data_IF_951378164048
#
_entry.id   IF_951378164048
#
_cell.length_a   1.000
_cell.length_b   1.000
_cell.length_c   1.000
_cell.angle_alpha   90.00
_cell.angle_beta   90.00
_cell.angle_gamma   90.00
#
_symmetry.space_group_name_H-M   'P 1'
#
loop_
_entity.id
_entity.type
_entity.pdbx_description
1 polymer ?
#
# COMPACT_ATOMS: atom_id res chain seq x y z
N UNK A 1 14.20 -18.67 25.60
CA UNK A 1 13.27 -17.90 24.72
C UNK A 1 14.69 -18.23 23.55
N UNK A 2 14.51 -18.94 22.24
CA UNK A 2 15.51 -18.83 20.98
C UNK A 2 15.56 -17.46 21.07
N UNK A 3 16.77 -17.90 20.17
CA UNK A 3 16.75 -16.90 19.10
C UNK A 3 16.62 -16.64 17.73
N UNK A 4 15.22 -17.03 17.51
CA UNK A 4 14.58 -16.99 16.35
C UNK A 4 13.31 -15.66 16.13
N UNK A 5 14.16 -14.93 15.29
CA UNK A 5 13.34 -13.75 14.68
C UNK A 5 12.96 -12.40 15.41
N UNK A 6 14.67 -11.75 14.85
CA UNK A 6 14.71 -10.39 15.51
C UNK A 6 14.24 -9.40 14.29
N UNK A 7 12.72 -8.80 14.32
CA UNK A 7 12.04 -8.10 13.84
C UNK A 7 13.13 -6.72 13.50
N UNK A 8 13.93 -6.61 12.34
CA UNK A 8 14.57 -5.54 12.05
C UNK A 8 12.99 -4.80 11.94
N UNK A 9 13.37 -3.76 12.94
CA UNK A 9 12.47 -2.72 13.03
C UNK A 9 13.05 -1.44 11.81
N UNK A 10 12.78 -1.69 10.67
CA UNK A 10 12.87 -0.64 9.65
C UNK A 10 11.96 0.58 10.09
N UNK A 11 12.20 2.03 10.50
CA UNK A 11 11.73 3.38 11.02
C UNK A 11 10.31 3.30 10.58
N UNK A 12 9.31 3.00 11.77
CA UNK A 12 8.17 2.72 11.72
C UNK A 12 7.18 3.98 11.07
N UNK A 13 7.71 4.89 10.78
CA UNK A 13 7.45 6.39 10.57
C UNK A 13 7.31 6.47 8.86
N UNK A 14 8.27 5.91 7.82
CA UNK A 14 8.23 6.20 6.59
C UNK A 14 7.00 5.26 6.10
N UNK A 15 5.76 5.22 5.87
CA UNK A 15 4.70 4.81 5.18
C UNK A 15 4.61 4.42 4.33
N UNK A 16 4.06 3.60 3.50
CA UNK A 16 4.46 2.85 2.07
C UNK A 16 4.13 3.79 0.96
N UNK A 17 3.06 4.49 1.32
CA UNK A 17 2.91 5.49 0.00
C UNK A 17 3.86 6.77 -0.11
N UNK A 18 4.30 6.81 0.98
CA UNK A 18 5.81 8.20 1.31
C UNK A 18 7.00 7.90 0.31
N UNK A 19 7.23 6.54 0.31
CA UNK A 19 8.14 5.83 -0.76
C UNK A 19 8.05 6.21 -2.31
N UNK A 20 6.65 6.12 -2.58
CA UNK A 20 5.97 6.41 -4.63
C UNK A 20 5.95 7.99 -4.26
N UNK A 21 5.05 8.32 -3.04
CA UNK A 21 4.84 9.78 -3.42
C UNK A 21 6.54 10.41 -3.01
N UNK A 22 7.45 10.34 -2.50
CA UNK A 22 8.85 11.00 -2.81
C UNK A 22 9.12 11.29 -4.15
N UNK A 23 9.19 9.83 -5.21
CA UNK A 23 9.77 10.18 -6.49
C UNK A 23 8.04 11.15 -7.40
N UNK A 24 7.12 10.41 -6.96
CA UNK A 24 6.18 11.38 -7.78
C UNK A 24 5.79 12.64 -7.55
N UNK A 25 5.95 13.16 -6.06
CA UNK A 25 5.81 14.20 -6.19
C UNK A 25 7.51 15.27 -6.26
N UNK A 26 8.41 14.66 -6.51
CA UNK A 26 9.31 15.08 -7.09
C UNK A 26 9.01 15.16 -8.47
N UNK A 27 8.80 14.48 -9.14
CA UNK A 27 8.52 14.62 -10.76
C UNK A 27 7.62 15.81 -10.90
N UNK A 28 6.14 15.58 -10.25
CA UNK A 28 5.34 16.77 -10.33
C UNK A 28 5.93 18.00 -9.89
N UNK A 29 7.24 18.16 -9.16
CA UNK A 29 7.86 19.44 -8.95
C UNK A 29 8.36 20.19 -10.05
N UNK A 30 9.32 18.68 -10.50
CA UNK A 30 10.06 19.11 -11.58
C UNK A 30 9.10 19.53 -13.03
N UNK A 31 8.33 19.29 -13.02
CA UNK A 31 6.95 19.36 -14.07
C UNK A 31 6.55 21.02 -13.53
N UNK A 32 6.80 21.37 -12.53
CA UNK A 32 6.16 22.68 -12.40
C UNK A 32 4.57 22.50 -11.77
N UNK A 33 4.20 21.70 -11.61
CA UNK A 33 2.46 21.27 -11.25
C UNK A 33 2.46 22.00 -10.16
N UNK A 34 1.34 22.60 -9.21
CA UNK A 34 0.80 23.22 -8.28
C UNK A 34 -0.31 22.44 -7.31
N UNK A 35 -0.48 21.11 -8.39
CA UNK A 35 -1.71 20.69 -7.72
C UNK A 35 -1.80 19.06 -8.09
N UNK A 36 -2.25 18.38 -7.06
CA UNK A 36 -1.96 16.96 -7.17
C UNK A 36 -3.61 16.66 -7.20
N UNK A 37 -3.92 15.70 -8.20
CA UNK A 37 -5.23 15.03 -8.06
C UNK A 37 -4.47 12.76 -7.74
N UNK A 38 -5.74 12.64 -6.90
CA UNK A 38 -5.40 12.02 -6.44
C UNK A 38 -6.85 11.07 -5.94
N UNK A 39 -7.63 9.14 -5.91
CA UNK A 39 -8.12 8.37 -6.17
C UNK A 39 -8.46 7.66 -4.98
N UNK A 40 -9.46 7.20 -4.62
CA UNK A 40 -9.25 5.83 -3.54
C UNK A 40 -10.90 5.75 -3.06
N UNK A 41 -11.00 4.80 -2.11
CA UNK A 41 -12.21 4.67 -1.19
C UNK A 41 -11.95 5.93 -0.03
N UNK A 42 -12.88 5.95 0.41
CA UNK A 42 -13.26 7.27 1.75
C UNK A 42 -12.69 7.08 3.03
N UNK A 43 -12.02 5.94 3.08
CA UNK A 43 -10.78 5.40 4.04
C UNK A 43 -9.72 4.90 3.66
N UNK A 44 -9.01 5.52 2.44
CA UNK A 44 -7.71 5.11 1.64
C UNK A 44 -6.41 6.14 2.05
N UNK A 45 -5.84 4.57 2.84
CA UNK A 45 -4.54 4.92 3.29
C UNK A 45 -3.65 5.94 1.99
N UNK A 46 -4.04 5.19 0.65
CA UNK A 46 -3.15 6.23 -0.57
C UNK A 46 -3.59 8.18 -0.50
N UNK A 47 -5.08 8.01 -0.13
CA UNK A 47 -5.19 9.15 -0.66
C UNK A 47 -5.05 10.19 0.44
N UNK A 48 -4.98 10.01 2.14
CA UNK A 48 -4.96 11.15 3.14
C UNK A 48 -2.95 11.20 2.52
N UNK A 49 -2.16 9.92 2.67
CA UNK A 49 -1.07 9.94 2.32
C UNK A 49 -0.43 11.31 1.31
N UNK A 50 -0.89 10.76 0.42
CA UNK A 50 -0.95 11.66 -1.18
C UNK A 50 -1.19 12.92 -0.68
N UNK A 51 -2.26 13.48 -0.17
CA UNK A 51 -2.91 14.87 0.55
C UNK A 51 -1.91 15.10 1.36
N UNK A 52 -1.56 14.27 2.52
CA UNK A 52 -0.26 15.17 3.65
C UNK A 52 0.87 15.77 2.75
N UNK A 53 1.39 14.72 1.83
CA UNK A 53 2.64 15.16 1.16
C UNK A 53 2.51 15.94 -0.14
N UNK A 54 1.69 16.38 -0.72
CA UNK A 54 1.26 17.70 -1.60
C UNK A 54 1.34 18.64 -0.67
N UNK A 55 0.44 18.71 0.94
CA UNK A 55 0.75 19.58 1.50
C UNK A 55 2.10 20.38 2.15
N UNK A 56 2.71 19.33 2.37
CA UNK A 56 4.30 19.37 2.69
C UNK A 56 5.19 19.92 1.68
N UNK A 57 4.83 19.95 0.31
CA UNK A 57 5.32 20.02 -0.75
C UNK A 57 4.78 21.54 -1.22
N UNK A 58 3.85 22.16 -0.76
CA UNK A 58 3.36 23.23 -1.14
C UNK A 58 1.88 23.07 -2.31
N UNK A 59 1.96 22.02 -2.54
CA UNK A 59 0.88 21.81 -3.51
C UNK A 59 -0.71 21.97 -3.04
N UNK A 60 -1.80 21.67 -3.90
CA UNK A 60 -2.84 21.54 -3.98
C UNK A 60 -3.48 20.98 -3.70
N UNK A 61 -3.66 19.41 -2.69
CA UNK A 61 -4.70 18.17 -3.01
C UNK A 61 -5.81 18.42 -3.03
N UNK A 62 -6.34 17.71 -4.44
CA UNK A 62 -7.88 17.46 -4.64
C UNK A 62 -7.90 15.86 -4.84
N UNK A 63 -9.13 15.39 -4.30
CA UNK A 63 -9.63 14.26 -3.97
C UNK A 63 -10.60 13.58 -4.58
N UNK A 64 -10.66 12.78 -5.01
CA UNK A 64 -11.90 11.80 -5.54
C UNK A 64 -12.21 10.60 -4.71
N UNK A 65 -13.21 10.41 -3.81
CA UNK A 65 -13.42 9.62 -3.06
C UNK A 65 -14.76 8.55 -3.56
N UNK A 66 -14.52 7.05 -4.29
CA UNK A 66 -15.70 6.25 -4.15
C UNK A 66 -15.47 5.29 -2.91
N UNK A 67 -17.39 6.29 -2.70
CA UNK A 67 -17.78 5.88 -1.37
C UNK A 67 -18.85 4.43 -1.76
N UNK A 68 -18.20 3.45 -0.88
CA UNK A 68 -18.72 1.80 -0.56
C UNK A 68 -19.74 1.87 0.29
N UNK A 69 -19.56 2.81 1.50
CA UNK A 69 -20.58 3.23 2.50
C UNK A 69 -20.30 4.56 2.50
N UNK A 70 -21.84 5.11 2.21
CA UNK A 70 -21.87 7.08 2.19
C UNK A 70 -21.69 7.11 3.43
N UNK A 71 -20.46 8.09 3.58
CA UNK A 71 -20.26 8.85 5.11
C UNK A 71 -21.90 9.77 5.13
N UNK A 72 -22.25 9.40 6.75
CA UNK A 72 -23.06 10.31 7.38
C UNK A 72 -22.87 11.47 7.74
N UNK A 73 -23.65 12.90 7.79
CA UNK A 73 -22.88 14.27 7.71
C UNK A 73 -21.83 14.87 8.72
N UNK A 74 -22.39 14.17 10.09
CA UNK A 74 -21.63 13.60 11.24
C UNK A 74 -20.41 12.25 11.64
N UNK A 75 -20.52 11.77 10.63
CA UNK A 75 -19.55 10.35 10.84
C UNK A 75 -17.96 10.59 10.10
N UNK A 76 -17.31 12.07 10.43
CA UNK A 76 -16.23 11.99 9.68
C UNK A 76 -15.01 11.89 10.61
N UNK A 77 -14.33 10.47 10.00
CA UNK A 77 -13.61 9.75 11.20
C UNK A 77 -12.36 9.16 10.16
N UNK A 78 -11.43 8.78 11.21
CA UNK A 78 -9.77 8.07 10.47
C UNK A 78 -9.50 9.04 9.61
N UNK A 79 -9.05 8.63 8.29
CA UNK A 79 -8.60 9.01 6.90
C UNK A 79 -9.10 10.22 6.52
N UNK A 80 -10.18 9.83 6.21
CA UNK A 80 -11.27 11.02 5.67
C UNK A 80 -11.18 12.58 6.62
N UNK A 81 -11.62 11.99 8.19
CA UNK A 81 -11.25 12.83 9.03
C UNK A 81 -9.96 13.89 8.62
N UNK A 82 -8.48 13.37 8.52
CA UNK A 82 -7.37 13.89 8.35
C UNK A 82 -7.42 14.51 6.67
N UNK A 83 -7.84 14.37 6.04
CA UNK A 83 -8.40 14.93 4.51
C UNK A 83 -8.33 16.16 4.88
N UNK A 84 -10.03 16.19 5.51
CA UNK A 84 -10.24 17.75 5.94
C UNK A 84 -9.44 18.34 7.05
N UNK A 85 -9.16 17.89 7.74
CA UNK A 85 -7.77 19.33 8.90
C UNK A 85 -6.87 19.27 7.62
N UNK A 86 -6.65 18.47 6.71
CA UNK A 86 -5.15 18.67 5.52
C UNK A 86 -6.06 20.00 4.98
N UNK A 87 -7.07 20.06 4.90
CA UNK A 87 -7.99 21.51 3.80
C UNK A 87 -7.86 20.87 2.66
N UNK A 88 -7.94 19.79 2.25
CA UNK A 88 -7.89 18.80 0.63
C UNK A 88 -9.35 19.26 0.16
N UNK A 89 -9.12 19.53 -0.78
CA UNK A 89 -10.52 19.60 -1.78
C UNK A 89 -11.17 17.88 -1.98
N UNK A 90 -12.09 17.95 -1.70
CA UNK A 90 -12.79 16.35 -1.63
C UNK A 90 -13.82 16.12 -2.20
N UNK A 91 -13.98 15.44 -3.27
CA UNK A 91 -15.37 14.97 -3.65
C UNK A 91 -15.66 13.64 -3.82
N UNK A 92 -16.99 13.31 -3.08
CA UNK A 92 -17.53 12.34 -2.78
C UNK A 92 -18.22 11.41 -3.63
N UNK A 93 -17.75 10.41 -4.46
CA UNK A 93 -18.70 9.90 -5.57
C UNK A 93 -19.60 8.80 -5.40
N UNK A 94 -20.59 8.32 -5.24
CA UNK A 94 -21.20 6.94 -4.96
C UNK A 94 -21.09 6.04 -5.44
N UNK A 95 -20.44 5.08 -5.07
CA UNK A 95 -20.29 4.07 -5.33
C UNK A 95 -21.43 2.51 -6.58
N UNK A 96 -22.27 3.21 -5.95
CA UNK A 96 -24.27 2.62 -6.69
C UNK A 96 -23.76 0.67 -6.65
N UNK A 97 -23.16 0.41 -5.58
CA UNK A 97 -22.76 -1.11 -5.74
C UNK A 97 -21.15 -1.46 -6.30
N UNK A 98 -20.66 -0.59 -7.09
CA UNK A 98 -19.53 -0.87 -7.46
C UNK A 98 -17.84 -0.90 -6.64
N UNK A 99 -17.38 -1.63 -7.19
CA UNK A 99 -16.12 -1.14 -6.48
C UNK A 99 -14.92 -0.10 -6.67
N UNK A 100 -14.62 0.23 -5.60
CA UNK A 100 -13.97 2.00 -5.96
C UNK A 100 -12.84 1.92 -7.52
N UNK A 101 -12.52 1.14 -8.02
CA UNK A 101 -12.15 1.21 -9.54
C UNK A 101 -13.28 1.88 -10.47
N UNK A 102 -14.09 0.40 -10.81
CA UNK A 102 -14.93 0.81 -11.40
C UNK A 102 -15.74 2.16 -11.56
N UNK A 103 -15.77 2.80 -9.77
CA UNK A 103 -16.14 4.05 -9.49
C UNK A 103 -15.14 5.46 -10.30
N UNK A 104 -14.59 4.88 -10.13
CA UNK A 104 -13.86 6.05 -10.66
C UNK A 104 -13.34 5.95 -12.28
N UNK A 105 -13.62 4.82 -12.98
CA UNK A 105 -13.83 4.77 -14.37
C UNK A 105 -14.53 4.98 -14.73
N UNK A 106 -15.87 5.02 -14.56
CA UNK A 106 -16.68 5.42 -14.65
C UNK A 106 -17.66 6.80 -14.86
N UNK A 107 -16.77 7.51 -13.64
CA UNK A 107 -16.57 9.21 -13.89
C UNK A 107 -15.12 9.89 -13.82
N UNK A 108 -14.77 9.23 -14.55
CA UNK A 108 -13.53 10.05 -15.49
C UNK A 108 -13.51 10.81 -16.35
N UNK A 109 -14.77 11.32 -16.98
CA UNK A 109 -15.38 12.82 -17.57
C UNK A 109 -15.09 14.04 -16.58
N UNK A 110 -15.40 13.62 -15.11
CA UNK A 110 -15.71 14.50 -14.27
C UNK A 110 -14.24 14.91 -13.58
N UNK A 111 -13.76 13.99 -13.81
CA UNK A 111 -11.66 14.09 -13.27
C UNK A 111 -11.07 15.54 -14.40
N UNK A 112 -11.41 15.15 -16.00
CA UNK A 112 -11.16 15.54 -16.98
C UNK A 112 -11.46 16.95 -17.50
N UNK A 113 -12.90 17.08 -16.98
CA UNK A 113 -13.24 18.56 -16.89
C UNK A 113 -12.99 19.23 -15.46
N UNK A 114 -12.75 18.77 -14.35
CA UNK A 114 -12.04 19.61 -13.34
C UNK A 114 -10.82 19.99 -13.52
N UNK A 115 -9.76 18.71 -14.06
CA UNK A 115 -8.10 19.20 -14.82
C UNK A 115 -8.37 20.26 -15.75
N UNK A 116 -9.58 20.04 -16.79
CA UNK A 116 -9.27 21.61 -18.09
C UNK A 116 -9.89 22.74 -17.20
N UNK A 117 -10.25 22.51 -15.95
CA UNK A 117 -10.67 23.86 -15.20
C UNK A 117 -10.12 24.25 -15.05
N UNK A 118 -9.42 23.72 -13.79
CA UNK A 118 -7.91 24.04 -13.07
C UNK A 118 -6.88 24.82 -14.33
N UNK A 119 -6.61 23.68 -15.16
CA UNK A 119 -5.89 24.41 -16.25
C UNK A 119 -6.03 25.40 -16.64
N UNK A 120 -7.82 25.79 -17.42
CA UNK A 120 -7.82 27.39 -17.36
C UNK A 120 -7.58 28.40 -16.67
N UNK A 121 -7.53 28.01 -15.44
CA UNK A 121 -7.17 28.89 -13.90
C UNK A 121 -6.01 29.28 -14.00
N UNK A 122 -5.13 28.54 -14.79
CA UNK A 122 -3.51 28.74 -14.23
C UNK A 122 -2.95 27.94 -13.78
N UNK A 123 -3.48 26.49 -13.45
CA UNK A 123 -3.35 26.10 -12.26
C UNK A 123 -2.39 24.70 -13.06
N UNK A 124 -1.66 23.88 -12.87
CA UNK A 124 -1.02 22.78 -13.62
C UNK A 124 -1.28 21.70 -12.34
N UNK A 125 -1.78 20.68 -12.85
CA UNK A 125 -1.89 19.32 -12.38
C UNK A 125 -1.32 18.28 -12.38
N UNK A 126 -0.85 17.47 -11.17
CA UNK A 126 -0.16 16.20 -11.43
C UNK A 126 -1.47 15.23 -11.34
N UNK A 127 -1.47 14.20 -12.18
CA UNK A 127 -2.58 13.12 -11.93
C UNK A 127 -1.85 11.92 -11.22
N UNK A 128 -2.10 11.49 -9.89
CA UNK A 128 -1.64 10.41 -9.90
C UNK A 128 -3.08 9.38 -9.41
N UNK A 129 -2.69 8.10 -10.08
CA UNK A 129 -3.54 6.85 -10.30
C UNK A 129 -3.86 6.00 -8.31
N UNK A 130 -4.80 5.50 -8.22
CA UNK A 130 -5.36 4.95 -7.56
C UNK A 130 -3.91 3.91 -7.17
N UNK A 131 -3.47 4.07 -5.70
CA UNK A 131 -2.50 3.81 -5.25
C UNK A 131 -1.00 4.36 -5.96
N UNK A 132 -0.92 5.24 -6.43
CA UNK A 132 0.08 5.74 -6.73
C UNK A 132 0.66 4.70 -7.84
N UNK A 133 0.49 2.99 -8.60
CA UNK A 133 0.91 2.48 -9.30
C UNK A 133 1.44 2.72 -10.49
N UNK A 134 2.51 4.02 -10.57
CA UNK A 134 2.99 3.85 -12.04
C UNK A 134 4.72 3.57 -11.84
N UNK A 135 5.45 3.37 -12.97
CA UNK A 135 6.79 3.19 -12.84
C UNK A 135 7.72 4.01 -11.94
N UNK A 136 7.43 5.29 -12.20
CA UNK A 136 8.00 6.96 -11.47
C UNK A 136 7.57 5.91 -9.87
N UNK A 137 6.21 5.74 -8.99
CA UNK A 137 5.92 5.46 -7.98
C UNK A 137 6.56 3.92 -7.20
N UNK A 138 6.44 3.31 -8.57
CA UNK A 138 7.11 1.80 -8.02
C UNK A 138 8.65 1.87 -8.17
N UNK A 139 9.50 2.75 -8.36
CA UNK A 139 10.43 2.79 -8.35
C UNK A 139 11.05 3.02 -6.97
N UNK A 140 10.30 3.94 -6.25
CA UNK A 140 10.39 4.31 -4.94
C UNK A 140 10.49 2.55 -3.95
N UNK A 141 9.97 1.82 -4.52
CA UNK A 141 10.06 0.34 -3.86
C UNK A 141 10.96 -0.70 -4.48
N UNK A 142 11.28 -0.20 -5.84
CA UNK A 142 12.97 -0.97 -5.94
C UNK A 142 14.13 -0.62 -5.32
N UNK A 143 14.00 0.68 -5.00
CA UNK A 143 15.10 1.65 -3.67
C UNK A 143 14.90 0.37 -2.38
N UNK A 144 13.64 0.60 -2.07
CA UNK A 144 12.96 -0.16 -0.85
C UNK A 144 13.75 -1.55 -0.60
N UNK A 145 13.94 -2.07 -1.38
CA UNK A 145 14.68 -3.54 -1.58
C UNK A 145 15.91 -3.73 -1.68
N UNK A 146 16.75 -2.80 -2.73
CA UNK A 146 18.19 -2.48 -2.08
C UNK A 146 18.57 -1.89 -0.61
N UNK A 147 17.85 -1.22 -0.45
CA UNK A 147 18.07 -0.38 1.50
C UNK A 147 17.68 -1.77 2.22
N UNK A 148 16.85 -2.76 2.15
CA UNK A 148 16.37 -3.58 2.90
C UNK A 148 17.48 -4.86 2.75
N UNK A 149 17.73 -5.21 1.35
CA UNK A 149 19.03 -6.01 1.25
C UNK A 149 20.34 -5.62 2.07
N UNK A 150 20.80 -4.08 1.85
CA UNK A 150 21.98 -3.33 2.86
C UNK A 150 21.86 -3.85 3.68
N UNK A 151 20.23 -3.04 5.11
CA UNK A 151 20.35 -3.63 6.09
C UNK A 151 20.68 -5.31 6.31
N UNK A 152 19.88 -5.90 5.98
CA UNK A 152 19.98 -7.05 6.18
C UNK A 152 21.66 -7.60 6.03
N UNK A 153 22.12 -7.79 5.18
CA UNK A 153 23.88 -7.85 4.79
C UNK A 153 24.45 -7.06 5.77
N UNK A 154 24.19 -5.89 6.63
CA UNK A 154 25.07 -5.02 8.07
C UNK A 154 24.81 -5.79 9.53
N UNK A 155 23.47 -6.15 9.12
CA UNK A 155 22.81 -6.77 10.30
C UNK A 155 23.91 -8.65 10.78
N UNK A 156 24.07 -9.42 9.29
CA UNK A 156 24.82 -10.36 9.40
C UNK A 156 23.85 -11.90 9.50
N UNK A 157 23.09 -10.83 8.64
CA UNK A 157 21.47 -11.67 7.84
C UNK A 157 21.32 -12.22 6.20
N UNK A 158 20.94 -13.00 5.92
CA UNK A 158 20.40 -13.29 4.75
C UNK A 158 18.75 -13.22 4.82
N UNK A 159 18.49 -12.64 3.86
CA UNK A 159 16.85 -12.70 3.91
C UNK A 159 16.74 -13.81 3.18
N UNK A 160 15.75 -14.37 3.71
CA UNK A 160 15.10 -15.61 2.48
C UNK A 160 13.43 -15.47 2.23
N UNK A 161 12.88 -14.70 2.84
CA UNK A 161 11.75 -13.64 2.36
C UNK A 161 11.31 -13.33 2.79
N UNK A 162 10.65 -11.91 1.54
CA UNK A 162 10.04 -10.53 2.20
C UNK A 162 8.80 -10.61 1.42
N UNK A 163 7.75 -10.60 2.58
CA UNK A 163 6.46 -10.35 2.71
C UNK A 163 5.81 -8.88 2.95
N UNK A 164 5.07 -8.62 1.85
CA UNK A 164 4.06 -7.83 1.90
C UNK A 164 2.45 -7.89 1.63
N UNK A 165 1.72 -6.87 1.83
CA UNK A 165 0.59 -6.60 1.59
C UNK A 165 0.57 -6.47 -0.06
N UNK A 166 -0.22 -6.95 -1.31
CA UNK A 166 -0.18 -6.58 -2.65
C UNK A 166 -1.92 -6.30 -2.90
N UNK A 167 -2.48 -5.10 -3.15
CA UNK A 167 -3.53 -4.63 -4.07
C UNK A 167 -3.54 -4.13 -5.29
N UNK A 168 -2.37 -2.92 -5.60
CA UNK A 168 -2.45 -2.24 -6.69
C UNK A 168 -1.30 -3.06 -7.66
N UNK A 169 -0.83 -3.61 -7.17
CA UNK A 169 0.71 -4.62 -7.44
C UNK A 169 1.99 -3.58 -7.29
N UNK A 170 1.87 -2.16 -7.38
CA UNK A 170 2.91 -1.03 -6.98
C UNK A 170 4.00 -1.56 -6.21
N UNK A 171 3.64 -1.82 -4.98
CA UNK A 171 4.88 -2.30 -4.22
C UNK A 171 5.55 -3.50 -4.78
N UNK A 172 4.94 -4.63 -5.04
CA UNK A 172 5.46 -6.08 -5.50
C UNK A 172 6.10 -5.48 -6.44
N UNK A 173 5.50 -4.84 -7.96
CA UNK A 173 6.45 -4.33 -8.68
C UNK A 173 7.75 -4.19 -8.67
N UNK A 174 7.54 -2.35 -7.68
CA UNK A 174 9.00 -2.22 -7.21
C UNK A 174 10.02 -3.21 -6.42
N UNK A 175 9.50 -3.69 -5.54
CA UNK A 175 10.60 -4.77 -4.90
C UNK A 175 11.03 -6.25 -5.94
N UNK A 176 10.25 -6.91 -6.94
CA UNK A 176 10.48 -7.26 -7.95
C UNK A 176 12.03 -6.43 -8.46
N UNK A 177 11.59 -5.40 -9.68
CA UNK A 177 12.58 -4.87 -10.03
C UNK A 177 13.75 -4.86 -9.46
N UNK A 178 13.78 -4.10 -7.84
CA UNK A 178 14.58 -4.02 -7.12
C UNK A 178 15.41 -5.41 -7.08
N UNK A 179 15.12 -6.73 -6.63
CA UNK A 179 15.72 -7.93 -6.85
C UNK A 179 16.53 -7.88 -7.86
N UNK A 180 15.71 -7.44 -9.49
CA UNK A 180 16.16 -7.89 -10.64
C UNK A 180 17.87 -6.99 -10.35
N UNK A 181 17.33 -5.33 -10.18
CA UNK A 181 18.54 -4.49 -10.15
C UNK A 181 19.70 -5.20 -9.58
N UNK A 182 19.54 -5.78 -8.42
CA UNK A 182 20.76 -6.47 -7.15
C UNK A 182 21.46 -8.17 -7.48
N UNK A 183 20.27 -8.96 -9.14
CA UNK A 183 20.55 -10.25 -9.12
C UNK A 183 20.00 -10.62 -7.76
N UNK A 184 19.22 -10.48 -7.21
CA UNK A 184 18.73 -10.98 -5.95
C UNK A 184 18.00 -12.34 -6.41
N UNK A 185 18.61 -13.80 -6.44
CA UNK A 185 17.62 -15.13 -6.53
C UNK A 185 17.72 -15.73 -5.55
N UNK A 186 17.99 -15.29 -4.07
CA UNK A 186 18.33 -15.51 -2.86
C UNK A 186 16.82 -15.09 -2.43
N UNK A 187 16.47 -13.93 -2.18
CA UNK A 187 15.12 -13.46 -1.51
C UNK A 187 13.66 -14.04 -2.20
N UNK A 188 13.04 -14.81 -1.70
CA UNK A 188 11.41 -14.88 -1.92
C UNK A 188 10.50 -13.83 -1.95
N UNK A 189 9.99 -12.90 -2.56
CA UNK A 189 9.41 -11.91 -2.65
C UNK A 189 7.74 -12.87 -2.86
N UNK A 190 6.84 -12.20 -1.40
CA UNK A 190 5.78 -12.95 -1.55
C UNK A 190 4.66 -11.60 -1.15
N UNK A 191 3.75 -11.82 -2.10
CA UNK A 191 2.75 -10.93 -2.23
C UNK A 191 1.43 -11.35 -2.01
N UNK A 192 0.90 -10.91 -0.07
CA UNK A 192 -0.40 -11.63 0.19
C UNK A 192 -1.71 -10.70 -0.18
N UNK A 193 -2.35 -11.08 -0.97
CA UNK A 193 -3.41 -10.17 -1.65
C UNK A 193 -4.68 -9.97 -0.89
N UNK A 194 -4.49 -8.76 -1.01
CA UNK A 194 -5.68 -7.96 -0.20
C UNK A 194 -7.21 -8.01 -0.82
N UNK A 195 -7.44 -7.82 -1.86
CA UNK A 195 -8.91 -7.63 -2.27
C UNK A 195 -8.70 -8.61 -3.85
N UNK A 196 -9.73 -8.89 -4.08
CA UNK A 196 -9.96 -10.01 -5.24
C UNK A 196 -9.56 -9.28 -6.68
N UNK A 197 -8.33 -9.96 -7.44
CA UNK A 197 -7.95 -9.83 -8.48
C UNK A 197 -8.19 -10.96 -9.49
N UNK A 198 -7.93 -10.94 -10.49
CA UNK A 198 -8.34 -11.63 -11.55
C UNK A 198 -6.83 -12.77 -11.46
N UNK A 199 -6.69 -13.77 -11.30
CA UNK A 199 -5.84 -14.59 -11.32
C UNK A 199 -4.71 -14.89 -12.55
N UNK A 200 -5.72 -14.82 -13.48
CA UNK A 200 -4.75 -15.14 -14.92
C UNK A 200 -3.97 -13.98 -15.26
N UNK A 201 -4.30 -12.73 -14.62
CA UNK A 201 -3.61 -11.69 -15.34
C UNK A 201 -2.94 -10.61 -14.50
N UNK A 202 -3.34 -10.78 -12.96
CA UNK A 202 -2.44 -10.24 -12.03
C UNK A 202 -1.23 -9.75 -12.26
N UNK A 203 -0.60 -11.05 -11.82
CA UNK A 203 0.88 -11.37 -11.80
C UNK A 203 1.44 -10.64 -12.78
N UNK A 204 0.98 -11.01 -14.07
CA UNK A 204 1.75 -10.65 -15.20
C UNK A 204 1.61 -9.09 -15.65
N UNK A 205 0.76 -8.39 -15.16
CA UNK A 205 0.23 -6.66 -14.79
C UNK A 205 1.49 -6.21 -13.77
N UNK A 206 2.31 -6.94 -12.93
CA UNK A 206 2.99 -6.63 -11.67
C UNK A 206 4.35 -6.70 -12.59
N UNK A 207 4.93 -7.93 -13.39
CA UNK A 207 5.78 -7.61 -14.17
C UNK A 207 5.87 -7.12 -15.07
N UNK A 208 5.22 -6.46 -16.02
CA UNK A 208 4.56 -5.26 -17.04
C UNK A 208 5.04 -4.15 -16.20
N UNK A 209 4.74 -3.86 -15.00
CA UNK A 209 4.86 -2.94 -14.30
C UNK A 209 6.53 -2.97 -13.67
N UNK A 210 6.88 -3.89 -13.29
CA UNK A 210 8.74 -4.13 -12.65
C UNK A 210 9.08 -3.67 -13.76
N UNK A 211 8.90 -4.11 -15.05
CA UNK A 211 10.06 -3.98 -16.30
C UNK A 211 9.76 -2.26 -16.75
N UNK A 212 8.62 -1.80 -16.67
CA UNK A 212 8.47 -0.21 -16.89
C UNK A 212 9.46 0.44 -15.70
N UNK A 213 9.27 -0.02 -14.78
CA UNK A 213 10.86 0.61 -13.62
C UNK A 213 11.76 0.18 -14.23
N UNK A 214 12.34 -0.71 -14.44
CA UNK A 214 13.49 -0.97 -14.62
C UNK A 214 13.89 -0.33 -16.18
N UNK A 215 13.02 0.27 -16.76
CA UNK A 215 13.29 1.05 -18.03
C UNK A 215 13.43 2.19 -17.83
N UNK A 216 12.98 2.64 -17.01
CA UNK A 216 12.49 3.82 -16.39
C UNK A 216 13.95 4.27 -15.46
N UNK A 217 14.43 3.12 -14.84
CA UNK A 217 15.47 3.50 -14.37
C UNK A 217 17.08 3.20 -15.25
N UNK A 218 16.42 2.73 -16.44
CA UNK A 218 17.70 2.42 -17.59
C UNK A 218 18.92 1.47 -17.39
N UNK A 219 17.75 0.21 -16.60
CA UNK A 219 18.31 -0.55 -16.05
C UNK A 219 18.63 -1.83 -17.63
N UNK A 220 19.36 -2.26 -17.42
CA UNK A 220 19.52 -3.79 -18.64
C UNK A 220 18.90 -4.80 -18.40
N UNK A 221 18.36 -4.83 -16.63
CA UNK A 221 17.74 -6.39 -16.97
C UNK A 221 16.44 -6.26 -17.52
N UNK A 222 15.71 -7.50 -17.30
CA UNK A 222 14.61 -8.11 -17.67
C UNK A 222 14.10 -8.98 -16.90
N UNK A 223 12.53 -8.58 -16.29
CA UNK A 223 12.12 -9.90 -15.57
C UNK A 223 10.88 -10.23 -17.05
N UNK A 224 11.16 -11.86 -17.15
CA UNK A 224 10.04 -12.30 -17.80
C UNK A 224 9.41 -13.83 -17.41
N UNK A 225 9.74 -14.30 -16.48
CA UNK A 225 9.03 -14.90 -15.22
C UNK A 225 8.54 -14.00 -14.26
N UNK A 226 7.65 -14.77 -13.44
CA UNK A 226 7.02 -14.43 -12.22
C UNK A 226 8.18 -14.41 -10.93
N UNK A 227 8.73 -13.40 -10.42
CA UNK A 227 9.81 -13.59 -9.24
C UNK A 227 9.47 -13.34 -8.20
N UNK A 228 8.27 -13.32 -7.74
CA UNK A 228 7.05 -13.72 -6.49
C UNK A 228 5.95 -14.52 -6.66
N UNK A 229 5.73 -14.77 -5.76
CA UNK A 229 4.74 -16.25 -4.93
C UNK A 229 3.27 -14.60 -4.66
N UNK A 230 2.17 -15.12 -5.28
CA UNK A 230 1.03 -14.18 -4.44
C UNK A 230 -0.01 -15.26 -4.03
N UNK A 231 -0.17 -14.63 -2.49
CA UNK A 231 -1.13 -15.59 -1.80
C UNK A 231 -2.52 -14.98 -2.04
N UNK A 232 -3.87 -15.55 -2.29
CA UNK A 232 -5.01 -14.87 -3.00
C UNK A 232 -5.71 -15.48 -1.82
N UNK A 233 -5.48 -16.22 -0.54
CA UNK A 233 -6.63 -17.27 -0.12
C UNK A 233 -6.69 -16.05 1.07
N UNK A 234 -5.87 -15.12 1.89
CA UNK A 234 -5.94 -14.33 2.91
C UNK A 234 -6.94 -12.86 2.53
N UNK A 235 -7.53 -12.93 1.96
CA UNK A 235 -8.57 -11.61 0.84
C UNK A 235 -9.60 -11.42 1.73
N UNK A 236 -10.10 -12.49 2.25
CA UNK A 236 -11.18 -13.06 3.68
C UNK A 236 -12.66 -12.84 2.59
N UNK A 237 -13.15 -11.89 3.49
CA UNK A 237 -14.85 -11.82 2.75
C UNK A 237 -14.79 -10.75 1.64
N UNK A 238 -13.56 -9.89 1.45
CA UNK A 238 -13.28 -9.26 0.62
C UNK A 238 -12.49 -7.64 1.15
N UNK A 239 -12.54 -6.80 0.10
CA UNK A 239 -11.69 -5.58 0.06
C UNK A 239 -12.45 -4.67 1.02
N UNK A 240 -11.54 -4.10 2.29
CA UNK A 240 -12.29 -3.66 2.97
C UNK A 240 -12.62 -4.35 4.55
N UNK A 241 -12.97 -5.51 3.91
CA UNK A 241 -13.92 -6.17 5.32
C UNK A 241 -12.67 -6.81 6.05
N UNK A 242 -12.89 -6.31 7.09
CA UNK A 242 -12.05 -6.98 8.67
C UNK A 242 -12.78 -8.75 8.27
N UNK A 243 -11.64 -9.48 9.26
CA UNK A 243 -12.14 -10.82 9.90
C UNK A 243 -11.67 -11.44 10.57
N UNK A 244 -12.32 -12.48 11.75
CA UNK A 244 -11.40 -12.76 12.78
C UNK A 244 -10.67 -13.19 12.98
N UNK A 245 -9.61 -14.50 12.16
CA UNK A 245 -8.69 -14.74 12.28
C UNK A 245 -7.30 -13.49 11.92
N UNK A 246 -7.63 -12.61 11.29
CA UNK A 246 -6.80 -11.28 10.64
C UNK A 246 -6.73 -10.14 11.85
N UNK A 247 -7.75 -10.27 12.82
CA UNK A 247 -8.26 -9.43 13.87
C UNK A 247 -7.42 -9.99 15.08
N UNK A 248 -7.41 -11.78 15.25
CA UNK A 248 -6.54 -11.85 15.91
C UNK A 248 -5.23 -11.96 16.12
N UNK A 249 -3.97 -11.83 14.72
CA UNK A 249 -3.07 -11.68 14.31
C UNK A 249 -2.52 -10.08 14.71
N UNK A 250 -3.61 -9.28 14.47
CA UNK A 250 -3.33 -7.53 14.37
C UNK A 250 -3.27 -7.70 16.11
N UNK A 251 -4.19 -8.24 16.90
CA UNK A 251 -3.53 -8.50 18.63
C UNK A 251 -3.02 -8.81 19.17
N UNK A 252 -2.28 -10.26 18.29
CA UNK A 252 -1.25 -10.85 18.61
C UNK A 252 0.05 -9.92 18.28
N UNK A 253 0.03 -9.50 17.28
CA UNK A 253 1.07 -8.53 17.11
C UNK A 253 1.56 -7.02 17.70
N UNK A 254 0.67 -6.92 18.15
CA UNK A 254 0.25 -5.44 18.72
C UNK A 254 0.46 -5.50 20.04
N UNK A 255 0.16 -6.86 21.22
CA UNK A 255 0.43 -7.19 22.27
C UNK A 255 1.85 -7.79 22.49
N UNK A 256 2.28 -8.38 21.19
CA UNK A 256 3.93 -8.94 21.67
C UNK A 256 4.72 -7.89 21.35
N UNK A 257 4.74 -6.99 20.33
CA UNK A 257 5.54 -6.57 19.71
C UNK A 257 5.68 -4.88 19.93
N UNK A 258 4.46 -4.24 20.30
CA UNK A 258 3.78 -2.88 20.30
C UNK A 258 3.88 -2.65 18.64
N UNK A 259 3.49 -2.90 17.91
CA UNK A 259 2.93 -2.87 16.57
C UNK A 259 1.90 -3.09 15.85
N UNK A 260 1.00 -2.33 15.53
CA UNK A 260 0.09 -1.79 14.66
C UNK A 260 -0.46 -1.87 13.42
N UNK A 261 -0.92 -2.97 13.18
CA UNK A 261 -1.18 -3.21 11.95
C UNK A 261 -3.04 -2.81 11.19
N UNK A 262 -3.30 -2.50 10.09
CA UNK A 262 -4.81 -2.13 9.60
C UNK A 262 -5.29 -3.15 9.24
N UNK A 263 -6.32 -3.58 9.36
CA UNK A 263 -7.34 -4.28 8.65
C UNK A 263 -7.17 -5.03 7.47
N UNK A 264 -7.31 -3.56 6.48
CA UNK A 264 -7.47 -3.63 5.34
C UNK A 264 -6.03 -4.68 4.37
N UNK A 265 -5.27 -3.90 5.03
CA UNK A 265 -4.00 -4.23 4.38
C UNK A 265 -2.96 -5.20 5.10
N UNK A 266 -1.92 -4.34 5.97
CA UNK A 266 -0.77 -4.75 6.97
C UNK A 266 -1.52 -5.98 7.57
N UNK A 267 -2.61 -6.03 8.44
CA UNK A 267 -2.96 -6.26 9.57
C UNK A 267 -3.23 -8.17 8.18
N UNK A 268 -3.70 -7.89 7.26
CA UNK A 268 -4.04 -9.49 6.43
C UNK A 268 -2.95 -9.72 5.42
N UNK A 269 -2.36 -9.05 5.44
CA UNK A 269 -0.78 -9.40 5.24
C UNK A 269 0.26 -10.08 6.90
N UNK A 270 0.19 -9.60 7.24
CA UNK A 270 0.41 -10.21 8.38
C UNK A 270 -0.11 -11.59 9.29
N UNK A 271 -1.12 -11.63 9.04
CA UNK A 271 -2.33 -12.75 9.13
C UNK A 271 -1.48 -13.86 7.90
N UNK A 272 -1.88 -13.58 6.83
CA UNK A 272 -0.87 -14.57 5.92
C UNK A 272 0.83 -14.94 6.30
N UNK A 273 0.98 -14.40 6.85
CA UNK A 273 2.79 -13.93 7.06
C UNK A 273 2.59 -15.33 8.37
N UNK A 274 1.76 -15.10 9.31
CA UNK A 274 1.30 -15.85 10.53
C UNK A 274 1.08 -17.46 9.67
N UNK A 275 0.27 -17.42 8.98
CA UNK A 275 -0.19 -18.63 8.14
C UNK A 275 0.75 -19.67 7.94
N UNK A 276 1.57 -19.21 6.53
CA UNK A 276 2.41 -19.37 6.08
C UNK A 276 3.50 -19.95 7.01
N UNK A 277 4.07 -19.43 8.67
CA UNK A 277 4.82 -20.07 9.08
C UNK A 277 4.01 -21.04 10.12
N UNK A 278 2.69 -21.39 10.55
CA UNK A 278 2.38 -22.21 11.42
C UNK A 278 2.09 -23.07 10.19
N UNK A 279 1.61 -23.17 9.08
CA UNK A 279 1.79 -24.33 7.85
C UNK A 279 3.12 -24.76 7.72
N UNK A 280 4.04 -24.09 7.95
CA UNK A 280 5.58 -24.47 7.62
C UNK A 280 5.81 -24.68 6.27
N UNK A 281 5.01 -23.64 5.59
CA UNK A 281 5.33 -23.02 3.76
C UNK A 281 6.36 -21.88 3.87
N UNK A 282 6.48 -21.67 4.93
CA UNK A 282 7.68 -20.78 5.22
C UNK A 282 8.59 -21.60 6.56
N UNK A 283 9.97 -22.46 6.29
CA UNK A 283 10.28 -23.48 7.20
C UNK A 283 10.85 -22.37 8.14
N UNK A 284 10.54 -23.27 9.52
CA UNK A 284 11.40 -22.76 10.52
C UNK A 284 12.83 -22.24 10.38
N UNK A 285 13.42 -21.38 11.11
CA UNK A 285 15.21 -21.03 10.76
C UNK A 285 14.86 -20.02 9.78
N UNK A 286 14.12 -19.80 8.94
CA UNK A 286 13.95 -18.81 8.03
C UNK A 286 13.79 -17.47 8.25
N UNK A 287 15.08 -16.44 7.60
CA UNK A 287 15.00 -15.14 7.97
C UNK A 287 14.19 -14.22 7.23
N UNK A 288 12.96 -13.55 7.51
CA UNK A 288 11.57 -13.01 7.24
C UNK A 288 11.88 -11.57 7.16
N UNK A 289 11.87 -10.63 6.37
CA UNK A 289 11.46 -9.39 6.48
C UNK A 289 9.90 -8.97 6.41
N UNK A 290 9.12 -8.94 7.44
CA UNK A 290 7.82 -8.09 7.11
C UNK A 290 7.94 -6.69 6.76
N UNK A 291 7.45 -6.44 5.18
CA UNK A 291 7.26 -4.74 5.09
C UNK A 291 6.00 -4.28 5.38
N UNK A 292 5.90 -3.92 6.56
CA UNK A 292 4.79 -3.32 7.17
C UNK A 292 4.73 -2.04 6.91
N UNK A 293 3.48 -1.62 5.83
CA UNK A 293 3.37 -1.07 4.73
C UNK A 293 2.57 0.05 5.47
N UNK A 294 2.03 0.27 6.67
CA UNK A 294 1.64 1.44 7.44
C UNK A 294 -0.21 1.39 7.48
N UNK A 295 -0.85 2.24 7.80
CA UNK A 295 -2.48 2.11 7.86
C UNK A 295 -3.31 2.04 9.15
N UNK A 296 -2.34 2.36 10.06
CA UNK A 296 -3.11 2.13 11.35
C UNK A 296 -3.74 2.93 11.68
N UNK A 297 -4.09 4.16 11.16
CA UNK A 297 -4.77 5.32 10.96
C UNK A 297 -6.93 4.26 10.42
N UNK A 298 -6.44 3.28 10.26
CA UNK A 298 -7.91 2.90 10.19
C UNK A 298 -8.57 2.19 10.73
N UNK A 299 -7.43 1.94 12.19
CA UNK A 299 -7.92 1.11 13.38
C UNK A 299 -8.92 1.80 13.82
N UNK A 300 -9.03 3.47 13.77
CA UNK A 300 -10.46 4.52 14.18
C UNK A 300 -11.29 4.23 13.64
N UNK A 301 -11.54 3.61 12.44
CA UNK A 301 -13.01 3.33 11.79
C UNK A 301 -13.06 2.21 12.09
N UNK A 302 -12.69 1.26 12.65
CA UNK A 302 -13.14 -0.41 12.73
C UNK A 302 -13.22 -1.03 14.41
N UNK A 303 -13.78 -0.53 15.26
CA UNK A 303 -14.40 -0.77 16.92
C UNK A 303 -14.28 -2.23 16.63
N UNK A 304 -14.98 -2.99 16.03
CA UNK A 304 -15.28 -4.52 16.19
C UNK A 304 -13.46 -5.42 16.16
N UNK A 305 -12.62 -4.77 16.02
CA UNK A 305 -11.29 -5.22 16.22
C UNK A 305 -10.95 -5.72 17.78
N UNK A 306 -11.43 -5.08 18.20
CA UNK A 306 -11.28 -4.78 19.84
C UNK A 306 -12.48 -5.81 20.58
N UNK A 307 -13.47 -6.27 19.68
CA UNK A 307 -14.28 -7.19 20.36
C UNK A 307 -15.31 -6.54 21.19
N UNK A 308 -15.65 -7.30 22.29
CA UNK A 308 -16.49 -7.09 23.43
C UNK A 308 -15.51 -6.69 24.57
N UNK A 309 -15.27 -5.00 24.92
CA UNK A 309 -14.52 -4.64 25.93
C UNK A 309 -14.73 -5.43 27.21
N UNK A 310 -16.07 -6.30 27.36
CA UNK A 310 -16.48 -6.98 28.89
C UNK A 310 -15.13 -8.03 28.37
N UNK A 311 -15.01 -8.44 27.56
CA UNK A 311 -14.18 -9.89 27.12
C UNK A 311 -12.80 -9.69 27.50
N UNK A 312 -11.89 -8.19 27.65
CA UNK A 312 -10.97 -8.05 27.31
C UNK A 312 -10.21 -7.69 28.77
N UNK A 313 -10.73 -8.25 29.96
CA UNK A 313 -10.61 -8.73 31.36
C UNK A 313 -9.79 -10.20 31.14
N UNK A 314 -8.56 -10.31 30.87
CA UNK A 314 -7.82 -11.52 30.96
C UNK A 314 -6.22 -11.09 30.53
#
# INVERSE_FOLDING_TARGET
>A
MDKAGRLLRLDTLRRQQIRKLEYLLHDAKQQGCDTVFTYGATQSNHVMETATAARRCGMRPVVYLGAIVEPQPNDVRANLLLDTILGTEIHILPSCGRSTKETMEANDHLFQAHIAQLAAQGHKVYNIPIGGSTPIGAAGFAECHIETMAQCESAGLACDYLVTATGSGGTLAGLAAGAAMLHDDSTQLIGIQVGKKDPATYGQKIVELANSVLETAGAQERIDKLPFVIHSEYVGPGYEKPYKEANDDIRYLARTEGIFTDPVYSGKAFHGLMDLIRTGNIPKGSNVVFLHTGGATALFSEPDIIGDLNQIQA
#
